data_IF_248580036842
#
_entry.id   IF_248580036842
#
_cell.length_a   1.000
_cell.length_b   1.000
_cell.length_c   1.000
_cell.angle_alpha   90.00
_cell.angle_beta   90.00
_cell.angle_gamma   90.00
#
_symmetry.space_group_name_H-M   'P 1'
#
loop_
_entity.id
_entity.type
_entity.pdbx_description
1 polymer ?
#
# COMPACT_ATOMS: atom_id res chain seq x y z
N UNK A 1 -28.13 5.82 -2.99
CA UNK A 1 -29.13 4.87 -1.77
C UNK A 1 -28.25 4.11 -0.84
N UNK A 2 -26.79 3.40 -1.65
CA UNK A 2 -25.96 3.08 -1.11
C UNK A 2 -25.10 3.29 -0.16
N UNK A 3 -25.72 4.82 0.80
CA UNK A 3 -24.26 5.70 0.94
C UNK A 3 -24.99 6.49 2.17
N UNK A 4 -26.63 5.41 2.67
CA UNK A 4 -26.80 6.52 3.77
C UNK A 4 -25.98 6.02 5.29
N UNK A 5 -25.20 4.43 5.23
CA UNK A 5 -24.42 4.16 6.35
C UNK A 5 -23.55 4.10 6.40
N UNK A 6 -22.67 4.91 7.12
CA UNK A 6 -21.16 4.69 7.16
C UNK A 6 -20.72 3.26 7.40
N UNK A 7 -20.73 2.32 7.52
CA UNK A 7 -20.61 1.29 8.00
C UNK A 7 -20.47 0.39 6.54
N UNK A 8 -21.54 0.70 5.82
CA UNK A 8 -21.38 0.20 3.98
C UNK A 8 -20.77 0.90 3.50
N UNK A 9 -20.12 2.36 3.40
CA UNK A 9 -19.45 3.26 2.91
C UNK A 9 -17.84 2.71 3.18
N UNK A 10 -17.57 2.64 4.52
CA UNK A 10 -16.42 2.04 5.26
C UNK A 10 -16.40 0.49 4.27
N UNK A 11 -16.94 -0.31 4.48
CA UNK A 11 -16.80 -1.63 3.76
C UNK A 11 -16.26 -1.47 1.89
N UNK A 12 -17.23 -0.28 1.76
CA UNK A 12 -17.05 -0.36 0.17
C UNK A 12 -15.80 -0.10 -0.33
N UNK A 13 -14.99 0.84 0.97
CA UNK A 13 -13.94 1.42 0.57
C UNK A 13 -12.71 0.50 0.86
N UNK A 14 -12.75 -0.65 1.47
CA UNK A 14 -12.05 -1.88 2.20
C UNK A 14 -12.58 -2.29 0.67
N UNK A 15 -12.96 -2.99 0.45
CA UNK A 15 -13.16 -3.59 -1.25
C UNK A 15 -13.02 -3.15 -1.85
N UNK A 16 -13.17 -2.07 -2.45
CA UNK A 16 -12.45 -0.71 -3.53
C UNK A 16 -10.88 -1.03 -3.26
N UNK A 17 -10.29 -1.24 -2.41
CA UNK A 17 -9.01 -1.07 -2.20
C UNK A 17 -8.24 -2.89 -1.87
N UNK A 18 -8.78 -3.57 -2.01
CA UNK A 18 -8.46 -4.66 -2.13
C UNK A 18 -8.77 -5.30 -3.47
N UNK A 19 -9.99 -5.13 -4.40
CA UNK A 19 -9.68 -4.65 -5.61
C UNK A 19 -8.51 -4.16 -6.37
N UNK A 20 -8.24 -3.13 -6.24
CA UNK A 20 -7.73 -2.04 -6.78
C UNK A 20 -5.79 -2.19 -6.61
N UNK A 21 -5.80 -3.01 -4.99
CA UNK A 21 -4.52 -3.02 -4.28
C UNK A 21 -3.60 -1.94 -3.90
N UNK A 22 -4.29 -0.83 -4.69
CA UNK A 22 -4.06 1.07 -4.30
C UNK A 22 -4.31 1.51 -3.60
N UNK A 23 -4.82 2.43 -2.51
CA UNK A 23 -5.16 3.23 -1.63
C UNK A 23 -5.04 4.92 -2.47
N UNK A 24 -4.23 4.93 -3.09
CA UNK A 24 -4.10 6.35 -3.83
C UNK A 24 -4.93 6.33 -5.01
N UNK A 25 -4.67 5.30 -6.15
CA UNK A 25 -5.25 4.58 -6.64
C UNK A 25 -7.44 5.16 -6.62
N UNK A 26 -7.79 4.34 -5.29
CA UNK A 26 -9.19 4.13 -5.16
C UNK A 26 -9.22 6.13 -4.30
N UNK A 27 -8.25 6.60 -3.55
CA UNK A 27 -8.83 7.93 -3.25
C UNK A 27 -8.38 9.49 -4.74
N UNK A 28 -7.91 9.00 -5.24
CA UNK A 28 -7.46 9.61 -6.77
C UNK A 28 -9.22 9.68 -7.28
N UNK A 29 -9.67 8.30 -7.04
CA UNK A 29 -11.27 8.47 -7.97
C UNK A 29 -11.89 8.40 -7.06
N UNK A 30 -11.89 8.50 -5.61
CA UNK A 30 -12.78 9.57 -4.96
C UNK A 30 -12.84 10.94 -4.71
N UNK A 31 -11.42 11.24 -4.94
CA UNK A 31 -11.56 12.67 -5.29
C UNK A 31 -12.49 13.22 -6.37
N UNK A 32 -11.90 12.33 -7.89
CA UNK A 32 -12.84 12.43 -8.86
C UNK A 32 -14.17 12.42 -9.10
N UNK A 33 -14.67 11.88 -8.09
CA UNK A 33 -16.07 11.80 -8.04
C UNK A 33 -16.77 12.57 -7.27
N UNK A 34 -15.94 13.45 -6.36
CA UNK A 34 -16.71 14.65 -5.44
C UNK A 34 -16.55 15.77 -6.66
N UNK A 35 -15.38 15.97 -7.40
CA UNK A 35 -15.06 16.51 -8.23
C UNK A 35 -16.15 16.58 -9.26
N UNK A 36 -16.47 15.62 -9.64
CA UNK A 36 -17.82 15.50 -10.70
C UNK A 36 -19.67 16.12 -10.20
N UNK A 37 -19.55 15.75 -8.97
CA UNK A 37 -20.59 16.24 -8.15
C UNK A 37 -21.02 15.05 -7.71
N UNK A 38 -20.81 14.11 -7.98
CA UNK A 38 -21.48 12.58 -8.06
C UNK A 38 -21.13 12.05 -6.79
N UNK A 39 -20.42 12.12 -5.74
CA UNK A 39 -20.57 12.01 -4.52
C UNK A 39 -20.43 13.27 -3.33
N UNK A 40 -20.89 13.13 -2.38
CA UNK A 40 -20.92 14.19 -1.52
C UNK A 40 -19.64 13.78 -0.33
N UNK A 41 -19.30 14.81 0.17
CA UNK A 41 -17.58 15.05 0.97
C UNK A 41 -18.01 13.68 2.14
N UNK A 42 -18.90 13.75 3.18
CA UNK A 42 -19.56 12.83 3.99
C UNK A 42 -19.42 11.37 3.66
N UNK A 43 -19.84 10.61 2.52
CA UNK A 43 -19.63 9.62 1.73
C UNK A 43 -18.45 9.24 1.68
N UNK A 44 -17.79 9.93 0.92
CA UNK A 44 -16.61 9.97 0.39
C UNK A 44 -15.31 9.53 1.66
N UNK A 45 -15.39 10.56 2.81
CA UNK A 45 -14.50 10.17 4.26
C UNK A 45 -14.72 9.08 4.09
N UNK A 46 -16.04 8.36 4.52
CA UNK A 46 -15.99 7.30 4.89
C UNK A 46 -15.71 6.04 4.28
N UNK A 47 -15.68 6.64 2.81
CA UNK A 47 -15.30 5.37 1.76
C UNK A 47 -13.67 5.06 2.13
N UNK A 48 -13.21 6.46 1.78
CA UNK A 48 -11.36 7.03 2.42
C UNK A 48 -10.96 6.28 3.51
N UNK A 49 -11.74 6.62 5.06
CA UNK A 49 -11.12 5.43 5.77
C UNK A 49 -10.94 3.78 5.83
N UNK A 50 -12.21 3.60 5.02
CA UNK A 50 -11.79 2.04 4.18
C UNK A 50 -11.07 1.89 3.33
N UNK A 51 -10.55 2.81 2.65
CA UNK A 51 -9.28 2.77 1.80
C UNK A 51 -8.01 2.17 2.29
N UNK A 52 -7.44 3.10 3.68
CA UNK A 52 -6.64 2.78 4.59
C UNK A 52 -6.53 1.49 5.47
N UNK A 53 -7.86 1.06 5.85
CA UNK A 53 -8.04 -0.71 6.51
C UNK A 53 -7.95 -1.60 5.39
N UNK A 54 -8.42 -1.28 4.06
CA UNK A 54 -8.11 -2.40 3.12
C UNK A 54 -6.78 -2.67 2.34
N UNK A 55 -6.03 -1.49 2.72
CA UNK A 55 -3.85 -1.05 2.60
C UNK A 55 -4.00 -2.40 4.03
N UNK A 56 -4.22 -2.40 4.61
CA UNK A 56 -3.63 -3.23 6.18
C UNK A 56 -4.15 -3.86 5.57
N UNK A 57 -5.21 -4.88 5.22
CA UNK A 57 -5.70 -6.30 5.37
C UNK A 57 -4.65 -6.59 3.75
N UNK A 58 -4.67 -6.28 2.64
CA UNK A 58 -3.82 -6.44 1.66
C UNK A 58 -1.93 -6.74 2.34
N UNK A 59 -1.62 -5.87 3.19
CA UNK A 59 -0.48 -5.91 3.83
C UNK A 59 -0.09 -6.80 4.63
N UNK A 60 -1.20 -7.20 5.38
CA UNK A 60 -1.13 -8.49 6.07
C UNK A 60 -0.68 -9.52 5.74
N UNK A 61 -1.96 -9.98 4.70
CA UNK A 61 -1.70 -11.07 3.60
C UNK A 61 0.03 -11.22 3.02
N UNK A 62 0.34 -9.96 2.56
CA UNK A 62 1.82 -9.99 2.22
C UNK A 62 2.93 -10.50 3.29
N UNK A 63 2.36 -10.20 4.42
CA UNK A 63 3.64 -10.18 6.05
C UNK A 63 3.50 -12.21 6.19
N UNK A 64 1.89 -12.55 5.93
CA UNK A 64 2.25 -14.10 5.79
C UNK A 64 3.53 -14.95 5.17
N UNK A 65 4.71 -14.70 4.98
CA UNK A 65 5.44 -15.53 4.51
C UNK A 65 4.98 -16.04 3.12
N UNK A 66 4.06 -15.82 2.56
CA UNK A 66 3.43 -16.88 1.79
C UNK A 66 4.47 -16.45 0.32
N UNK A 67 5.75 -15.55 0.06
CA UNK A 67 6.34 -15.51 -0.57
C UNK A 67 6.93 -16.97 -0.98
N UNK A 68 7.39 -17.98 0.32
CA UNK A 68 8.00 -18.94 -0.34
C UNK A 68 6.97 -20.12 -1.38
N UNK A 69 5.36 -20.06 -1.19
CA UNK A 69 4.37 -20.70 -1.72
C UNK A 69 4.32 -19.67 -3.06
N UNK A 70 5.32 -18.57 -3.57
CA UNK A 70 4.58 -17.75 -4.89
C UNK A 70 4.60 -18.50 -6.31
N UNK A 71 5.37 -19.66 -6.21
CA UNK A 71 5.19 -20.32 -7.26
C UNK A 71 4.33 -21.64 -7.62
N UNK A 72 3.95 -22.14 -6.19
CA UNK A 72 2.51 -22.80 -6.15
C UNK A 72 1.06 -22.14 -6.25
N UNK A 73 0.98 -20.58 -5.85
CA UNK A 73 0.33 -19.78 -6.07
C UNK A 73 0.12 -19.61 -7.70
N UNK A 74 1.24 -19.35 -8.42
CA UNK A 74 1.12 -19.05 -9.75
C UNK A 74 0.86 -20.19 -10.78
N UNK A 75 1.34 -21.73 -10.33
CA UNK A 75 0.87 -22.81 -10.70
C UNK A 75 -0.50 -22.68 -10.57
N UNK A 76 -1.11 -22.78 -9.80
CA UNK A 76 -2.41 -22.80 -9.88
C UNK A 76 -2.99 -21.90 -10.33
N UNK A 77 -2.77 -20.92 -10.19
CA UNK A 77 -3.82 -19.53 -10.88
C UNK A 77 -3.06 -19.86 -12.36
N UNK A 78 -2.21 -19.92 -12.69
CA UNK A 78 -2.20 -20.35 -14.50
C UNK A 78 -3.38 -21.35 -14.57
N UNK A 79 -3.22 -22.63 -13.86
CA UNK A 79 -4.05 -23.54 -14.31
C UNK A 79 -5.65 -23.22 -14.38
N UNK A 80 -5.99 -22.60 -13.20
CA UNK A 80 -7.28 -21.72 -13.22
C UNK A 80 -7.69 -21.37 -14.29
N UNK A 81 -6.71 -20.20 -15.33
CA UNK A 81 -6.83 -19.16 -15.81
C UNK A 81 -6.70 -19.66 -17.12
N UNK A 82 -5.69 -20.68 -17.44
CA UNK A 82 -5.84 -21.81 -18.57
C UNK A 82 -7.08 -23.31 -18.92
N UNK A 83 -6.93 -23.62 -17.77
CA UNK A 83 -8.38 -24.75 -17.80
C UNK A 83 -9.65 -24.33 -17.80
N UNK A 84 -9.55 -23.01 -16.63
CA UNK A 84 -10.50 -22.51 -16.47
C UNK A 84 -12.01 -22.47 -17.53
N UNK A 85 -13.12 -23.42 -17.70
CA UNK A 85 -14.15 -23.58 -18.22
C UNK A 85 -15.39 -22.27 -17.90
N UNK A 86 -14.97 -21.99 -16.67
CA UNK A 86 -16.04 -20.68 -16.66
C UNK A 86 -15.65 -19.37 -16.58
N UNK A 87 -15.98 -18.11 -16.81
CA UNK A 87 -15.66 -16.95 -16.53
C UNK A 87 -15.54 -16.78 -15.09
N UNK A 88 -15.57 -17.29 -14.24
CA UNK A 88 -15.54 -16.82 -12.42
C UNK A 88 -14.00 -17.48 -12.26
N UNK A 89 -13.75 -18.98 -12.88
CA UNK A 89 -12.82 -20.05 -12.76
C UNK A 89 -11.63 -18.72 -13.37
N UNK A 90 -11.53 -18.09 -14.34
CA UNK A 90 -10.64 -17.64 -14.97
C UNK A 90 -10.22 -16.43 -14.45
N UNK A 91 -11.14 -15.45 -13.85
CA UNK A 91 -10.89 -14.64 -12.95
C UNK A 91 -10.41 -14.97 -11.74
N UNK A 92 -10.20 -16.02 -11.21
CA UNK A 92 -9.71 -16.30 -9.91
C UNK A 92 -8.99 -16.75 -9.58
N UNK A 93 -8.25 -17.64 -11.63
CA UNK A 93 -7.02 -18.11 -11.53
C UNK A 93 -6.09 -16.34 -11.89
N UNK A 94 -6.89 -15.30 -12.60
CA UNK A 94 -6.07 -14.15 -12.70
C UNK A 94 -5.92 -13.65 -11.52
N UNK A 95 -6.27 -13.84 -10.14
CA UNK A 95 -6.34 -13.08 -9.36
C UNK A 95 -5.02 -13.36 -8.79
N UNK A 96 -5.12 -15.10 -8.67
CA UNK A 96 -3.96 -16.03 -7.81
C UNK A 96 -2.64 -15.43 -8.84
N UNK A 97 -2.94 -15.45 -10.06
CA UNK A 97 -1.86 -15.16 -11.19
C UNK A 97 -1.14 -13.74 -10.28
N UNK A 98 -1.73 -12.80 -10.35
CA UNK A 98 -1.28 -11.08 -9.65
C UNK A 98 -0.77 -11.29 -8.60
N UNK A 99 -1.31 -12.36 -7.60
CA UNK A 99 -0.50 -12.24 -6.29
C UNK A 99 0.38 -13.14 -6.24
N UNK A 100 0.72 -14.04 -6.91
CA UNK A 100 1.61 -14.74 -7.24
C UNK A 100 3.00 -14.18 -7.59
N UNK A 101 2.72 -13.64 -8.62
CA UNK A 101 4.04 -12.66 -9.29
C UNK A 101 4.32 -11.25 -8.12
N UNK A 102 3.31 -10.62 -7.49
CA UNK A 102 3.85 -10.06 -6.56
C UNK A 102 4.57 -10.75 -5.72
N UNK A 103 4.65 -11.74 -5.29
CA UNK A 103 5.05 -12.51 -4.27
C UNK A 103 6.41 -12.79 -4.95
N UNK A 104 6.60 -13.15 -6.02
CA UNK A 104 7.89 -13.43 -7.08
C UNK A 104 8.41 -12.64 -6.86
N UNK A 105 7.68 -11.16 -7.71
CA UNK A 105 8.65 -10.01 -7.66
C UNK A 105 9.25 -9.61 -6.03
N UNK A 106 8.79 -9.21 -5.53
CA UNK A 106 9.13 -9.33 -3.55
C UNK A 106 10.40 -10.05 -3.36
N UNK A 107 9.92 -11.65 -3.52
CA UNK A 107 11.36 -12.33 -3.50
C UNK A 107 12.62 -11.64 -4.79
N UNK A 108 12.80 -11.65 -5.42
CA UNK A 108 13.69 -11.45 -6.62
C UNK A 108 14.09 -10.24 -6.14
N UNK A 109 13.28 -9.10 -5.60
CA UNK A 109 13.49 -7.73 -5.30
C UNK A 109 15.03 -7.81 -3.79
N UNK A 110 14.21 -9.10 -3.32
CA UNK A 110 15.37 -9.39 -2.17
C UNK A 110 16.52 -9.54 -2.29
N UNK A 111 15.95 -10.85 -2.62
CA UNK A 111 17.49 -11.90 -3.18
C UNK A 111 18.55 -10.60 -4.08
N UNK A 112 18.45 -10.25 -4.81
CA UNK A 112 18.73 -8.97 -5.35
C UNK A 112 19.12 -7.77 -4.73
N UNK A 113 18.80 -7.38 -3.65
CA UNK A 113 19.43 -6.68 -2.68
C UNK A 113 20.62 -7.20 -1.50
N UNK A 114 20.43 -8.37 -1.41
CA UNK A 114 21.21 -9.11 -0.37
C UNK A 114 22.85 -8.87 -0.29
N UNK A 115 22.91 -9.03 -1.80
CA UNK A 115 24.56 -8.83 -1.63
C UNK A 115 24.67 -7.42 -1.33
N UNK A 116 24.27 -6.69 -1.35
CA UNK A 116 24.16 -4.55 -1.00
C UNK A 116 24.48 -4.96 0.33
N UNK A 117 23.95 -5.94 1.65
CA UNK A 117 24.66 -6.56 2.83
C UNK A 117 26.01 -6.27 2.95
N UNK A 118 26.53 -6.82 2.41
CA UNK A 118 27.92 -6.85 2.66
C UNK A 118 29.30 -5.72 1.65
N UNK A 119 28.62 -4.34 1.44
CA UNK A 119 28.99 -3.35 0.83
C UNK A 119 28.70 -2.08 2.25
N UNK A 120 30.03 -1.32 2.72
CA UNK A 120 30.08 -0.97 3.89
C UNK A 120 28.99 0.66 3.97
N UNK A 121 29.49 1.08 2.97
CA UNK A 121 28.39 1.99 2.69
C UNK A 121 26.85 2.34 2.46
N UNK A 122 26.40 0.89 2.46
CA UNK A 122 25.28 0.31 2.90
C UNK A 122 25.29 -0.43 4.15
N UNK A 123 25.65 -1.05 4.70
CA UNK A 123 25.56 -1.18 6.58
C UNK A 123 25.64 0.33 6.92
N UNK A 124 26.62 1.18 6.76
CA UNK A 124 26.37 2.91 7.37
C UNK A 124 25.49 3.40 7.31
N UNK A 125 24.33 3.01 6.13
CA UNK A 125 23.32 3.98 5.98
C UNK A 125 22.34 3.10 6.90
N UNK A 126 22.31 2.09 6.55
CA UNK A 126 21.34 1.14 7.71
C UNK A 126 21.14 1.62 8.65
N UNK A 127 22.70 1.79 9.14
CA UNK A 127 22.75 1.94 10.62
C UNK A 127 22.53 3.73 11.32
N UNK A 128 22.76 4.14 10.31
CA UNK A 128 22.25 5.42 10.99
C UNK A 128 20.75 5.92 10.37
N UNK A 129 20.01 5.21 9.60
CA UNK A 129 18.79 5.24 9.63
C UNK A 129 18.16 3.94 11.16
N UNK A 130 19.10 3.45 11.48
CA UNK A 130 18.06 2.64 12.94
C UNK A 130 18.36 3.45 13.74
N UNK A 131 20.08 4.59 14.08
CA UNK A 131 19.63 5.14 15.17
C UNK A 131 18.64 6.60 15.07
N UNK A 132 18.32 6.88 13.73
CA UNK A 132 17.59 8.23 13.60
C UNK A 132 16.52 7.97 13.15
N UNK A 133 15.19 7.16 13.78
CA UNK A 133 13.77 6.89 13.34
C UNK A 133 13.27 7.79 12.70
N UNK A 134 13.28 9.43 13.15
CA UNK A 134 12.94 9.92 11.53
C UNK A 134 13.89 10.12 10.33
N UNK A 135 15.24 9.71 10.15
CA UNK A 135 15.68 9.65 9.13
C UNK A 135 14.80 8.54 8.44
N UNK A 136 14.57 7.69 8.47
CA UNK A 136 14.07 6.32 8.35
C UNK A 136 12.57 6.63 7.80
N UNK A 137 11.63 7.13 8.54
CA UNK A 137 10.24 7.64 8.50
C UNK A 137 10.50 8.57 6.97
N UNK A 138 11.37 9.68 6.70
CA UNK A 138 11.58 10.49 5.86
C UNK A 138 12.07 9.67 4.47
N UNK A 139 13.01 8.61 5.09
CA UNK A 139 13.63 7.93 3.74
C UNK A 139 12.55 6.92 3.20
N UNK A 140 11.99 6.59 4.14
CA UNK A 140 10.44 5.55 3.67
C UNK A 140 9.72 6.59 2.19
N UNK A 141 9.27 7.42 3.35
CA UNK A 141 8.13 8.73 2.81
C UNK A 141 8.68 8.87 1.19
N UNK A 142 10.08 9.12 1.26
CA UNK A 142 10.80 10.08 0.14
C UNK A 142 10.73 9.07 -0.98
N UNK A 143 11.36 7.33 -0.66
CA UNK A 143 10.93 6.14 -1.46
C UNK A 143 10.12 6.19 -2.14
N UNK A 144 8.73 6.13 -1.29
CA UNK A 144 7.50 5.79 -1.86
C UNK A 144 6.61 6.89 -2.43
N UNK A 145 7.33 7.79 -2.34
CA UNK A 145 7.01 8.99 -3.08
C UNK A 145 7.26 9.18 -4.58
N UNK A 146 8.76 8.86 -4.91
CA UNK A 146 9.20 8.55 -6.64
C UNK A 146 8.70 7.21 -6.57
N UNK A 147 8.36 5.63 -5.94
CA UNK A 147 7.73 5.07 -6.53
C UNK A 147 6.34 5.33 -6.55
N UNK A 148 5.33 6.01 -6.00
CA UNK A 148 3.98 5.95 -5.84
C UNK A 148 3.30 5.11 -5.60
N UNK A 149 3.87 4.04 -4.63
CA UNK A 149 3.14 2.69 -4.65
C UNK A 149 3.49 2.12 -2.98
N UNK A 150 3.20 2.56 -1.79
CA UNK A 150 3.38 2.31 -0.40
C UNK A 150 3.40 0.59 -0.31
N UNK A 151 2.83 -0.35 -1.16
CA UNK A 151 2.56 -1.70 -0.84
C UNK A 151 3.80 -2.03 -1.59
N UNK A 152 4.67 -2.14 -2.72
CA UNK A 152 6.17 -2.55 -2.86
C UNK A 152 6.75 -1.95 -1.54
N UNK A 153 6.78 -0.63 -1.13
CA UNK A 153 7.80 -0.09 -0.28
C UNK A 153 7.88 -1.02 1.10
N UNK A 154 6.55 -1.21 1.19
CA UNK A 154 6.39 -2.19 2.50
C UNK A 154 6.69 -3.72 2.15
N UNK A 155 6.26 -4.17 1.31
CA UNK A 155 6.98 -5.63 0.65
C UNK A 155 8.66 -5.45 0.51
N UNK A 156 8.80 -5.01 0.37
CA UNK A 156 10.72 -4.83 -0.13
C UNK A 156 10.86 -4.38 1.97
N UNK A 157 10.14 -3.72 2.78
CA UNK A 157 11.13 -3.29 4.18
C UNK A 157 10.72 -4.66 4.89
N UNK A 158 9.35 -5.12 4.69
CA UNK A 158 9.24 -7.05 4.90
C UNK A 158 10.03 -8.40 4.86
N UNK A 159 10.20 -7.86 3.73
CA UNK A 159 11.29 -8.69 2.90
C UNK A 159 12.42 -8.62 3.63
N UNK A 160 13.06 -7.19 3.36
CA UNK A 160 14.88 -7.21 4.35
C UNK A 160 14.71 -7.47 5.71
N UNK A 161 13.73 -7.40 6.05
CA UNK A 161 13.51 -7.50 8.03
C UNK A 161 13.25 -9.09 7.92
N UNK A 162 12.50 -9.95 7.21
CA UNK A 162 12.08 -11.71 6.94
C UNK A 162 13.56 -12.48 6.72
N UNK A 163 15.12 -11.48 6.21
CA UNK A 163 16.28 -12.11 5.83
C UNK A 163 16.77 -11.66 6.64
N UNK A 164 16.26 -10.67 7.70
CA UNK A 164 17.40 -10.34 9.11
C UNK A 164 18.75 -9.19 8.49
N UNK A 165 17.56 -8.22 7.37
CA UNK A 165 18.54 -7.28 7.10
C UNK A 165 18.67 -5.99 7.84
N UNK A 166 17.48 -5.83 7.97
CA UNK A 166 17.16 -5.14 9.24
C UNK A 166 15.99 -5.06 10.10
N UNK A 167 16.30 -4.61 11.03
CA UNK A 167 15.58 -4.68 12.41
C UNK A 167 13.90 -3.80 12.26
N UNK A 168 13.68 -4.29 13.09
CA UNK A 168 12.04 -4.04 13.53
C UNK A 168 12.36 -2.26 13.68
N UNK A 169 12.91 -2.31 14.23
CA UNK A 169 12.93 -0.64 14.83
C UNK A 169 12.80 0.07 13.94
N UNK A 170 14.06 -0.43 12.70
CA UNK A 170 14.41 0.26 11.23
C UNK A 170 12.74 -0.08 10.60
N UNK A 171 12.26 -1.08 10.06
CA UNK A 171 11.35 -1.23 9.37
C UNK A 171 10.09 -0.50 9.86
N UNK A 172 9.97 -0.32 11.02
CA UNK A 172 8.64 0.22 11.36
C UNK A 172 8.32 1.84 10.86
N UNK A 173 9.29 2.55 11.36
CA UNK A 173 9.48 4.13 10.84
C UNK A 173 9.17 4.21 9.13
N UNK A 174 10.01 3.47 8.30
CA UNK A 174 10.15 3.02 6.95
C UNK A 174 8.48 2.90 6.38
N UNK A 175 7.97 1.92 7.27
CA UNK A 175 6.52 1.53 6.93
C UNK A 175 5.51 2.86 7.47
N UNK A 176 5.56 3.49 8.23
CA UNK A 176 5.04 4.51 8.27
C UNK A 176 5.44 5.53 7.57
N UNK A 177 6.68 6.21 7.17
CA UNK A 177 6.74 6.84 5.70
C UNK A 177 5.88 6.75 4.62
N UNK A 178 6.04 5.54 4.19
CA UNK A 178 5.73 4.91 3.23
C UNK A 178 4.15 5.75 2.84
N UNK A 179 3.76 5.33 4.48
CA UNK A 179 1.95 5.83 4.42
C UNK A 179 1.84 7.64 3.84
N UNK A 180 2.88 8.29 4.16
CA UNK A 180 2.98 9.42 4.04
C UNK A 180 3.46 9.95 2.60
N UNK A 181 4.21 8.77 2.37
CA UNK A 181 4.55 9.00 0.87
C UNK A 181 3.53 9.31 -0.40
N UNK A 182 2.64 8.21 0.26
CA UNK A 182 1.51 8.11 -1.07
C UNK A 182 0.50 9.22 -1.08
N UNK A 183 0.51 9.92 -0.37
CA UNK A 183 -0.17 11.39 -0.19
C UNK A 183 0.19 12.51 -1.34
N UNK A 184 1.36 12.30 -1.56
CA UNK A 184 2.18 13.03 -2.87
C UNK A 184 1.41 12.82 -4.05
N UNK A 185 1.32 12.06 -4.72
CA UNK A 185 0.40 11.33 -5.46
C UNK A 185 -0.58 11.78 -5.87
N UNK A 186 -1.57 12.11 -4.33
CA UNK A 186 -2.82 12.31 -4.14
C UNK A 186 -3.19 13.88 -4.24
N UNK A 187 -2.02 14.14 -3.63
CA UNK A 187 -2.29 16.10 -4.30
C UNK A 187 -1.65 16.27 -5.08
N UNK A 188 -1.11 15.78 -6.03
CA UNK A 188 -0.69 15.66 -7.24
C UNK A 188 -1.90 15.93 -8.11
N UNK A 189 -2.66 14.63 -8.05
CA UNK A 189 -3.73 14.28 -8.64
C UNK A 189 -4.95 15.55 -8.54
N UNK A 190 -4.64 15.96 -7.45
CA UNK A 190 -5.93 17.15 -6.65
C UNK A 190 -5.77 18.32 -7.01
N UNK A 191 -4.82 18.57 -8.53
CA UNK A 191 -4.51 20.17 -9.21
C UNK A 191 -5.54 20.39 -10.07
N UNK A 192 -6.05 21.93 -9.17
CA UNK A 192 -7.54 21.97 -10.35
C UNK A 192 -8.60 21.76 -9.83
N UNK A 193 -8.16 20.84 -8.77
CA UNK A 193 -10.25 20.56 -8.23
C UNK A 193 -10.76 21.42 -7.82
N UNK A 194 -12.03 20.73 -7.08
CA UNK A 194 -13.11 21.95 -6.58
C UNK A 194 -13.00 21.67 -5.29
N UNK A 195 -13.96 22.74 -4.59
CA UNK A 195 -13.58 23.37 -3.13
C UNK A 195 -14.06 21.73 -2.78
N UNK A 196 -14.90 21.12 -2.78
CA UNK A 196 -15.53 19.60 -2.03
C UNK A 196 -14.23 18.81 -2.15
N UNK A 197 -13.75 19.07 -3.32
CA UNK A 197 -12.50 17.49 -3.72
C UNK A 197 -11.25 18.10 -3.02
N UNK A 198 -10.80 19.01 -2.81
CA UNK A 198 -10.07 19.77 -2.31
C UNK A 198 -9.55 19.08 -0.37
N UNK A 199 -10.95 19.05 0.41
CA UNK A 199 -11.65 18.60 1.54
C UNK A 199 -11.21 17.49 1.76
N UNK A 200 -11.56 16.08 0.46
CA UNK A 200 -11.44 15.31 0.73
C UNK A 200 -9.64 14.90 0.12
N UNK A 201 -9.03 15.72 -0.24
CA UNK A 201 -7.76 15.71 -0.52
C UNK A 201 -6.85 16.05 1.07
N UNK A 202 -7.46 17.15 1.23
CA UNK A 202 -6.61 17.31 3.07
C UNK A 202 -7.22 16.36 4.05
N UNK A 203 -8.50 15.78 3.87
CA UNK A 203 -8.78 14.78 4.71
C UNK A 203 -7.78 13.78 4.45
N UNK A 204 -7.65 13.11 3.55
CA UNK A 204 -6.51 11.85 3.11
C UNK A 204 -5.08 12.39 4.07
N UNK A 205 -4.56 13.78 3.76
CA UNK A 205 -3.53 14.16 4.22
C UNK A 205 -3.83 13.69 5.49
N UNK A 206 -4.50 14.88 6.41
CA UNK A 206 -4.51 14.74 7.62
C UNK A 206 -4.50 13.08 8.50
N UNK A 207 -5.58 12.88 8.14
CA UNK A 207 -5.66 11.25 8.80
C UNK A 207 -4.68 10.19 8.89
N UNK A 208 -3.64 10.54 7.77
CA UNK A 208 -2.47 9.84 7.03
C UNK A 208 -1.46 10.41 8.47
N UNK A 209 -1.56 11.51 8.14
CA UNK A 209 -0.91 11.87 9.09
C UNK A 209 -0.61 12.31 10.61
N UNK A 210 -2.16 12.22 10.84
CA UNK A 210 -2.15 12.15 12.43
C UNK A 210 -1.97 10.77 12.88
N UNK A 211 -2.59 9.73 11.96
CA UNK A 211 -2.37 7.84 12.46
C UNK A 211 -0.76 8.12 12.30
N UNK A 212 0.24 8.77 11.71
CA UNK A 212 1.86 8.49 11.82
C UNK A 212 2.21 9.34 12.48
N UNK A 213 1.73 10.50 12.89
CA UNK A 213 2.17 10.99 14.32
C UNK A 213 1.80 10.36 15.78
N UNK A 214 0.88 9.61 15.54
CA UNK A 214 0.10 9.18 16.93
C UNK A 214 1.40 7.81 17.17
N UNK A 215 1.47 7.14 15.98
CA UNK A 215 2.21 5.59 15.71
C UNK A 215 3.76 5.66 16.16
N UNK A 216 4.18 7.17 15.51
CA UNK A 216 5.40 7.23 15.90
C UNK A 216 6.24 7.94 16.97
N UNK A 217 4.89 8.54 17.92
CA UNK A 217 5.53 8.62 19.53
C UNK A 217 5.07 7.70 20.84
N UNK A 218 4.40 6.58 20.17
CA UNK A 218 4.54 5.21 21.17
C UNK A 218 5.39 4.58 20.82
#
# INVERSE_FOLDING_TARGET
TLSKNKLIALLTGIILTLTVQSSTAASALLVSLVNAGIMSLSQTLSILLGTGIGTIVANQIIAFKVSDYAFLIIITGFGLTVLGRKRKQRFVGNILLGIGFIFLGMKVMSESVAPLKDHALFKETLTNLENIPLLALLSGMLFTSLIQSSTATMGLTISLAMQGLISLNLAIPIILGSRLGTCTTVLFAGIGATRGAKRVIWANLVYKLVGVIVFFLL
#
